data_IF_015041703776
#
_entry.id   IF_015041703776
#
_cell.length_a   1.000
_cell.length_b   1.000
_cell.length_c   1.000
_cell.angle_alpha   90.00
_cell.angle_beta   90.00
_cell.angle_gamma   90.00
#
_symmetry.space_group_name_H-M   'P 1'
#
loop_
_entity.id
_entity.type
_entity.pdbx_description
1 polymer ?
#
# COMPACT_ATOMS: atom_id res chain seq x y z
N UNK A 1 4.97 45.82 21.41
CA UNK A 1 3.60 44.93 20.90
C UNK A 1 3.43 44.02 21.95
N UNK A 2 2.08 44.41 22.63
CA UNK A 2 1.62 43.43 23.61
C UNK A 2 0.15 42.60 23.04
N UNK A 3 0.46 41.00 23.72
CA UNK A 3 -0.93 40.32 22.85
C UNK A 3 -2.33 40.41 23.18
N UNK A 4 -3.55 40.25 22.26
CA UNK A 4 -4.62 40.41 22.16
C UNK A 4 -5.18 39.54 22.53
N UNK A 5 -5.83 39.43 23.91
CA UNK A 5 -6.57 38.47 24.11
C UNK A 5 -7.54 38.93 25.40
N UNK A 6 -8.86 39.42 24.75
CA UNK A 6 -9.48 39.49 26.08
C UNK A 6 -10.25 39.10 27.19
N UNK A 7 -9.83 39.51 28.63
CA UNK A 7 -9.86 39.01 29.36
C UNK A 7 -11.47 38.73 30.03
N UNK A 8 -12.24 38.66 29.03
CA UNK A 8 -13.78 38.77 29.25
C UNK A 8 -14.41 37.68 29.13
N UNK A 9 -13.76 36.37 27.98
CA UNK A 9 -14.02 35.41 27.59
C UNK A 9 -13.89 34.35 28.51
N UNK A 10 -12.75 34.81 29.58
CA UNK A 10 -12.15 33.56 30.47
C UNK A 10 -12.86 33.51 31.89
N UNK A 11 -13.98 34.58 31.88
CA UNK A 11 -14.83 34.52 32.98
C UNK A 11 -16.15 34.19 32.88
N UNK A 12 -16.36 34.19 31.57
CA UNK A 12 -17.95 33.29 31.04
C UNK A 12 -18.39 31.43 31.36
N UNK A 13 -16.72 31.15 31.29
CA UNK A 13 -16.36 29.80 30.68
C UNK A 13 -16.75 29.39 32.50
N UNK A 14 -16.01 30.16 33.60
CA UNK A 14 -15.88 29.62 34.62
C UNK A 14 -17.31 30.01 35.45
N UNK A 15 -18.39 30.01 34.69
CA UNK A 15 -19.66 30.45 35.11
C UNK A 15 -20.46 29.08 35.18
N UNK A 16 -20.11 28.11 34.19
CA UNK A 16 -20.95 26.89 33.72
C UNK A 16 -20.51 25.96 34.32
N UNK A 17 -19.23 25.79 35.60
CA UNK A 17 -19.04 25.40 36.71
C UNK A 17 -19.63 25.56 38.38
N UNK A 18 -20.66 25.08 38.29
CA UNK A 18 -21.44 25.24 39.14
C UNK A 18 -22.38 24.12 39.87
N UNK A 19 -21.93 23.60 40.41
CA UNK A 19 -23.20 22.62 40.93
C UNK A 19 -24.38 23.16 41.47
N UNK A 20 -25.76 22.11 40.93
CA UNK A 20 -26.73 22.38 41.47
C UNK A 20 -27.38 22.33 43.01
N UNK A 21 -28.20 22.96 43.45
CA UNK A 21 -28.21 22.79 44.99
C UNK A 21 -29.82 23.43 44.81
N UNK A 22 -30.79 23.12 45.48
CA UNK A 22 -31.89 23.00 45.42
C UNK A 22 -32.50 23.95 46.50
N UNK A 23 -33.08 24.86 45.95
CA UNK A 23 -33.84 26.10 47.57
C UNK A 23 -34.80 25.09 47.89
N UNK A 24 -34.67 24.73 49.34
CA UNK A 24 -36.18 24.38 50.02
C UNK A 24 -36.38 25.49 51.31
N UNK A 25 -38.10 25.44 51.32
CA UNK A 25 -37.70 26.29 52.68
C UNK A 25 -37.55 25.59 54.19
N UNK A 26 -37.62 26.21 55.42
CA UNK A 26 -37.66 26.12 56.66
C UNK A 26 -39.38 25.71 56.82
N UNK A 27 -39.36 24.35 57.13
CA UNK A 27 -40.00 24.83 58.51
C UNK A 27 -39.64 23.43 59.56
N UNK A 28 -39.72 24.18 61.12
CA UNK A 28 -39.17 22.86 61.73
C UNK A 28 -40.50 22.06 62.48
N UNK A 29 -40.07 20.40 63.23
CA UNK A 29 -40.58 19.91 64.06
C UNK A 29 -39.53 19.30 64.52
N UNK A 30 -38.94 18.78 66.25
CA UNK A 30 -38.15 18.02 66.79
C UNK A 30 -38.17 16.76 66.50
N UNK A 31 -37.19 15.96 66.31
CA UNK A 31 -37.11 14.32 66.65
C UNK A 31 -35.52 14.30 67.03
N UNK A 32 -34.73 13.31 67.58
CA UNK A 32 -33.16 13.22 67.92
C UNK A 32 -33.20 11.65 67.54
N UNK A 33 -32.20 11.47 66.87
CA UNK A 33 -30.98 10.24 67.30
C UNK A 33 -31.56 9.59 66.07
N UNK A 34 -30.71 9.19 64.81
CA UNK A 34 -29.92 8.07 64.72
C UNK A 34 -28.72 8.21 63.69
N UNK A 35 -27.38 8.12 64.16
CA UNK A 35 -26.82 8.41 63.11
C UNK A 35 -26.57 7.09 62.03
N UNK A 36 -26.56 7.89 60.60
CA UNK A 36 -26.60 7.06 59.38
C UNK A 36 -25.29 7.09 59.27
N UNK A 37 -24.44 5.55 59.12
CA UNK A 37 -23.12 5.83 58.76
C UNK A 37 -22.84 6.74 57.34
N UNK A 38 -22.07 7.98 57.64
CA UNK A 38 -21.42 9.09 56.42
C UNK A 38 -21.07 7.49 55.42
N UNK A 39 -21.25 7.90 54.07
CA UNK A 39 -21.52 6.77 52.75
C UNK A 39 -19.50 7.22 52.45
N UNK A 40 -19.23 5.54 53.14
CA UNK A 40 -17.75 5.38 52.56
C UNK A 40 -17.82 6.14 50.87
N UNK A 41 -17.10 7.22 50.49
CA UNK A 41 -16.42 7.46 49.73
C UNK A 41 -16.18 6.53 48.71
N UNK A 42 -16.31 6.13 47.38
CA UNK A 42 -15.93 5.40 46.94
C UNK A 42 -14.37 5.13 46.88
N UNK A 43 -13.39 4.79 48.13
CA UNK A 43 -12.38 5.02 47.62
C UNK A 43 -12.14 3.52 46.69
N UNK A 44 -11.95 3.83 45.60
CA UNK A 44 -10.52 3.50 45.14
C UNK A 44 -11.05 1.80 44.22
N UNK A 45 -11.93 1.72 42.86
CA UNK A 45 -11.13 0.77 42.67
C UNK A 45 -9.78 0.56 41.98
N UNK A 46 -8.42 0.19 42.97
CA UNK A 46 -7.69 0.70 42.60
C UNK A 46 -7.28 -0.05 42.08
N UNK A 47 -6.73 -0.22 40.50
CA UNK A 47 -6.07 -1.47 39.32
C UNK A 47 -5.09 -2.22 40.44
N UNK A 48 -4.62 -3.42 40.17
CA UNK A 48 -3.70 -3.94 41.02
C UNK A 48 -2.55 -3.08 40.55
N UNK A 49 -1.36 -2.93 40.83
CA UNK A 49 -0.02 -2.29 40.76
C UNK A 49 0.60 -3.38 39.57
N UNK A 50 0.17 -4.86 39.79
CA UNK A 50 0.23 -5.42 38.02
C UNK A 50 -0.14 -5.46 37.21
N UNK A 51 -1.37 -4.56 37.11
CA UNK A 51 -2.39 -4.91 36.11
C UNK A 51 -1.86 -4.41 34.77
N UNK A 52 -1.80 -4.44 33.90
CA UNK A 52 -1.54 -4.04 32.64
C UNK A 52 -2.82 -4.23 31.98
N UNK A 53 -2.94 -3.06 31.42
CA UNK A 53 -4.28 -2.98 30.51
C UNK A 53 -4.09 -3.80 28.91
N UNK A 54 -5.10 -4.49 28.60
CA UNK A 54 -5.26 -5.11 27.00
C UNK A 54 -5.02 -4.32 26.38
N UNK A 55 -5.03 -2.71 26.24
CA UNK A 55 -4.69 -2.23 24.63
C UNK A 55 -3.13 -1.72 24.73
N UNK A 56 -2.24 -1.89 26.50
CA UNK A 56 -0.84 -1.59 25.73
C UNK A 56 -0.07 -2.97 26.76
N UNK A 57 0.10 -3.82 26.00
CA UNK A 57 1.01 -5.34 26.42
C UNK A 57 2.56 -4.39 26.72
N UNK A 58 3.19 -5.24 27.66
CA UNK A 58 4.85 -4.57 27.74
C UNK A 58 5.35 -5.12 26.62
N UNK A 59 6.11 -3.73 25.99
CA UNK A 59 6.76 -3.50 24.69
C UNK A 59 8.32 -3.50 25.32
N UNK A 60 9.37 -3.82 24.12
CA UNK A 60 10.74 -4.04 24.53
C UNK A 60 11.07 -2.26 24.29
N UNK A 61 10.14 -1.10 24.03
CA UNK A 61 10.11 -0.12 24.10
C UNK A 61 8.91 0.65 24.90
N UNK A 62 9.01 1.78 24.60
CA UNK A 62 8.03 2.54 25.48
C UNK A 62 7.49 3.11 24.53
N UNK A 63 5.89 2.80 24.39
CA UNK A 63 4.68 2.57 23.23
C UNK A 63 4.28 4.12 23.10
N UNK A 64 3.97 5.16 23.74
CA UNK A 64 4.17 6.84 23.58
C UNK A 64 5.25 7.18 23.05
N UNK A 65 6.15 6.62 22.68
CA UNK A 65 6.99 7.21 21.47
C UNK A 65 6.82 7.39 20.40
N UNK A 66 6.68 8.51 19.26
CA UNK A 66 6.71 8.74 18.13
C UNK A 66 7.27 7.31 17.46
N UNK A 67 8.41 6.99 17.93
CA UNK A 67 9.26 5.85 17.60
C UNK A 67 8.67 4.47 16.76
N UNK A 68 8.02 4.44 18.52
CA UNK A 68 7.76 2.96 18.87
C UNK A 68 5.83 2.95 17.46
N UNK A 69 4.80 4.03 17.93
CA UNK A 69 4.35 4.30 17.12
C UNK A 69 4.30 4.36 14.92
N UNK A 70 5.34 5.22 14.99
CA UNK A 70 5.48 4.76 13.39
C UNK A 70 6.16 3.37 13.05
N UNK A 71 6.81 2.53 13.76
CA UNK A 71 7.29 1.20 13.64
C UNK A 71 6.14 0.26 13.64
N UNK A 72 5.25 0.34 14.27
CA UNK A 72 3.28 0.06 14.40
C UNK A 72 2.96 0.62 12.75
N UNK A 73 2.46 1.48 12.34
CA UNK A 73 2.22 1.72 11.35
C UNK A 73 2.51 1.30 10.45
N UNK A 74 3.96 1.35 10.25
CA UNK A 74 5.18 0.72 8.90
C UNK A 74 4.91 -0.15 8.84
N UNK A 75 4.86 -1.53 10.14
CA UNK A 75 5.24 -2.47 10.12
C UNK A 75 3.08 -3.25 9.44
N UNK A 76 2.29 -2.16 10.08
CA UNK A 76 0.58 -2.68 9.92
C UNK A 76 0.68 -2.15 7.87
N UNK A 77 1.04 -1.36 7.46
CA UNK A 77 1.49 -0.68 6.38
C UNK A 77 2.26 -1.91 5.27
N UNK A 78 3.15 -2.32 5.57
CA UNK A 78 3.79 -2.91 4.97
C UNK A 78 3.00 -4.61 4.71
N UNK A 79 2.51 -4.99 5.92
CA UNK A 79 1.17 -6.28 5.50
C UNK A 79 0.48 -5.91 4.76
N UNK A 80 -0.44 -5.03 4.88
CA UNK A 80 -1.61 -4.29 4.31
C UNK A 80 -1.69 -4.57 3.02
N UNK A 81 -0.64 -3.36 2.57
CA UNK A 81 -0.28 -2.68 1.14
C UNK A 81 0.44 -3.62 0.10
N UNK A 82 0.01 -4.48 -0.77
CA UNK A 82 1.01 -5.30 -1.74
C UNK A 82 1.29 -4.13 -2.61
N UNK A 83 1.40 -2.99 -2.96
CA UNK A 83 2.04 -2.34 -3.91
C UNK A 83 2.65 -0.84 -3.26
N UNK A 84 3.83 -0.73 -3.34
CA UNK A 84 4.76 0.35 -2.44
C UNK A 84 5.47 1.01 -3.58
N UNK A 85 6.17 2.21 -4.04
CA UNK A 85 6.70 3.00 -4.72
C UNK A 85 7.65 3.94 -4.08
N UNK A 86 8.71 3.68 -3.91
CA UNK A 86 9.44 4.94 -3.66
C UNK A 86 10.30 5.89 -4.12
N UNK A 87 10.04 7.05 -3.82
CA UNK A 87 10.54 8.50 -4.06
C UNK A 87 12.13 9.02 -3.18
N UNK A 88 13.05 9.28 -3.82
CA UNK A 88 13.78 10.17 -3.14
C UNK A 88 12.80 11.18 -3.57
N UNK A 89 13.16 12.24 -2.25
CA UNK A 89 12.41 13.90 -2.68
C UNK A 89 13.29 14.74 -1.48
N UNK A 90 13.63 15.78 -2.36
CA UNK A 90 15.03 16.95 -1.97
C UNK A 90 14.08 18.55 -1.73
N UNK A 91 13.87 18.71 -0.84
CA UNK A 91 13.48 19.67 0.10
C UNK A 91 12.56 20.48 -0.61
N UNK A 92 11.45 19.83 -0.42
CA UNK A 92 10.37 19.98 -1.15
C UNK A 92 9.57 21.13 -0.35
N UNK A 93 8.77 21.97 -0.32
CA UNK A 93 8.19 23.20 0.35
C UNK A 93 6.55 22.13 0.60
N UNK A 94 5.73 23.17 1.17
CA UNK A 94 4.46 22.16 1.90
C UNK A 94 3.60 22.62 0.76
N UNK A 95 3.80 23.95 -0.02
CA UNK A 95 3.01 24.22 -1.42
C UNK A 95 2.93 23.27 -2.54
N UNK A 96 4.75 22.80 -2.77
CA UNK A 96 5.31 21.92 -3.40
C UNK A 96 4.54 20.56 -3.20
N UNK A 97 4.48 20.13 -2.01
CA UNK A 97 3.45 18.64 -1.68
C UNK A 97 1.88 19.21 -2.04
N UNK A 98 1.51 19.75 -1.61
CA UNK A 98 -0.24 20.25 -2.10
C UNK A 98 -0.49 20.24 -3.51
N UNK A 99 0.59 20.51 -4.08
CA UNK A 99 0.04 21.01 -5.64
C UNK A 99 0.63 19.26 -6.33
N UNK A 100 1.49 18.89 -6.05
CA UNK A 100 2.05 17.25 -6.83
C UNK A 100 0.83 16.39 -6.18
N UNK A 101 0.26 16.11 -4.80
CA UNK A 101 -0.32 15.97 -4.41
C UNK A 101 -2.33 16.09 -5.12
N UNK A 102 -2.40 16.88 -5.46
CA UNK A 102 -3.58 17.51 -5.82
C UNK A 102 -3.43 17.22 -7.86
N UNK A 103 -2.29 17.35 -8.68
CA UNK A 103 -2.42 16.20 -9.68
C UNK A 103 -2.61 15.00 -9.08
N UNK A 104 -1.67 13.91 -8.43
CA UNK A 104 -1.68 12.64 -8.60
C UNK A 104 -3.27 12.28 -8.11
N UNK A 105 -4.28 13.65 -6.76
CA UNK A 105 -5.27 12.74 -7.01
C UNK A 105 -5.99 12.60 -8.08
N UNK A 106 -6.25 13.86 -9.11
CA UNK A 106 -6.76 14.18 -10.26
C UNK A 106 -6.56 12.87 -11.38
N UNK A 107 -5.33 12.64 -11.48
CA UNK A 107 -5.16 11.40 -12.31
C UNK A 107 -5.13 10.15 -12.08
N UNK A 108 -5.25 9.89 -10.59
CA UNK A 108 -5.91 8.84 -10.26
C UNK A 108 -7.30 8.33 -10.33
N UNK A 109 -8.16 9.64 -10.26
CA UNK A 109 -9.91 10.27 -10.33
C UNK A 109 -9.87 9.85 -12.20
N UNK A 110 -9.50 10.21 -12.50
CA UNK A 110 -9.27 9.78 -14.30
C UNK A 110 -9.04 8.64 -14.05
N UNK A 111 -8.29 7.88 -13.62
CA UNK A 111 -7.93 6.38 -14.27
C UNK A 111 -8.45 5.33 -13.52
N UNK A 112 -9.76 5.57 -12.59
CA UNK A 112 -10.45 4.65 -12.08
C UNK A 112 -10.82 4.48 -13.00
N UNK A 113 -11.43 2.89 -13.17
CA UNK A 113 -12.19 2.51 -14.58
C UNK A 113 -13.63 2.09 -13.75
N UNK A 114 -14.74 2.53 -14.44
CA UNK A 114 -16.12 2.60 -13.76
C UNK A 114 -16.46 1.04 -13.11
N UNK A 115 -16.66 0.86 -11.86
CA UNK A 115 -17.04 -0.55 -10.98
C UNK A 115 -15.63 -1.45 -10.58
N UNK A 116 -14.43 -0.41 -10.38
CA UNK A 116 -13.77 -0.85 -9.01
C UNK A 116 -14.15 -0.75 -8.17
N UNK A 117 -13.79 -1.59 -7.18
CA UNK A 117 -13.82 -1.41 -5.38
C UNK A 117 -13.22 -0.64 -4.91
N UNK A 118 -11.83 -0.08 -5.38
CA UNK A 118 -10.92 0.75 -4.92
C UNK A 118 -11.42 2.68 -5.32
N UNK A 119 -11.73 3.07 -4.04
CA UNK A 119 -11.29 5.03 -4.49
C UNK A 119 -10.27 4.68 -4.61
N UNK A 120 -9.50 5.80 -5.52
CA UNK A 120 -8.16 6.36 -6.22
C UNK A 120 -7.88 7.27 -4.53
N UNK A 121 -8.40 7.61 -3.63
CA UNK A 121 -8.33 8.16 -2.48
C UNK A 121 -7.86 7.46 -1.70
N UNK A 122 -7.45 6.05 -1.41
CA UNK A 122 -7.11 5.73 -0.88
C UNK A 122 -5.42 5.45 -1.05
N UNK A 123 -5.14 5.73 -2.35
CA UNK A 123 -4.02 6.05 -2.74
C UNK A 123 -3.37 7.42 -2.42
N UNK A 124 -2.49 7.53 -1.40
CA UNK A 124 -1.71 8.37 -0.67
C UNK A 124 -0.30 8.23 -1.04
N UNK A 125 0.26 9.81 -1.47
CA UNK A 125 1.85 9.97 -1.21
C UNK A 125 2.21 10.17 -0.30
N UNK A 126 2.82 9.35 1.10
CA UNK A 126 3.13 9.97 2.63
C UNK A 126 4.98 9.99 2.63
N UNK A 127 5.16 10.85 3.44
CA UNK A 127 6.88 11.12 3.29
C UNK A 127 7.42 10.06 4.47
N UNK A 128 8.29 8.61 4.46
CA UNK A 128 8.89 8.44 5.46
C UNK A 128 9.96 8.71 6.12
N UNK A 129 9.97 8.26 7.53
CA UNK A 129 10.98 7.44 8.39
C UNK A 129 12.00 6.84 7.62
N UNK A 130 13.20 6.81 7.12
CA UNK A 130 14.06 5.77 6.17
C UNK A 130 14.00 5.02 7.81
N UNK A 131 14.75 5.23 9.04
CA UNK A 131 15.52 4.80 9.98
C UNK A 131 14.00 3.77 11.34
N UNK A 132 13.11 4.60 10.74
CA UNK A 132 12.23 3.38 11.51
C UNK A 132 11.40 2.97 10.23
N UNK A 133 11.22 2.97 8.75
CA UNK A 133 10.97 2.18 7.98
C UNK A 133 11.69 0.52 8.21
N UNK A 134 13.07 1.37 8.11
CA UNK A 134 14.10 -0.39 7.57
C UNK A 134 14.17 -1.22 8.56
N UNK A 135 13.42 -0.60 9.87
CA UNK A 135 13.28 -1.58 11.16
C UNK A 135 12.30 -2.18 10.56
N UNK A 136 11.04 -1.71 10.14
CA UNK A 136 9.65 -2.24 10.07
C UNK A 136 9.85 -3.34 8.54
N UNK A 137 10.55 -2.68 7.83
CA UNK A 137 10.80 -3.89 6.99
C UNK A 137 11.39 -5.14 7.47
N UNK A 138 12.51 -4.80 8.24
CA UNK A 138 13.20 -6.59 8.80
C UNK A 138 12.00 -7.11 9.75
N UNK A 139 11.29 -6.72 10.71
CA UNK A 139 9.92 -6.75 11.23
C UNK A 139 9.10 -7.46 10.46
N UNK A 140 8.92 -7.58 9.18
CA UNK A 140 7.91 -7.77 8.26
C UNK A 140 8.45 -8.86 7.68
N UNK A 141 9.18 -9.17 7.33
CA UNK A 141 10.36 -10.05 6.78
C UNK A 141 10.62 -11.37 7.51
N UNK A 142 11.35 -10.78 8.86
CA UNK A 142 12.23 -12.20 9.21
C UNK A 142 11.37 -12.29 10.67
N UNK A 143 10.30 -11.57 11.13
CA UNK A 143 9.44 -11.78 12.67
C UNK A 143 8.34 -12.56 12.28
N UNK A 144 8.30 -13.91 12.57
CA UNK A 144 6.94 -15.21 12.32
C UNK A 144 6.17 -14.32 13.99
N UNK A 145 5.31 -14.20 14.16
CA UNK A 145 4.73 -14.10 15.03
C UNK A 145 4.25 -15.82 16.27
N UNK A 146 3.83 -16.77 14.94
CA UNK A 146 3.66 -18.10 15.18
C UNK A 146 4.72 -18.91 15.92
N UNK A 147 6.07 -18.53 15.45
CA UNK A 147 7.00 -19.55 15.48
C UNK A 147 7.68 -18.01 17.11
N UNK A 148 7.39 -17.45 17.29
CA UNK A 148 7.70 -16.62 18.66
C UNK A 148 6.35 -16.86 19.65
N UNK A 149 5.46 -18.16 19.39
CA UNK A 149 4.38 -18.10 20.02
C UNK A 149 4.64 -19.68 20.23
N UNK A 150 5.09 -20.29 19.92
CA UNK A 150 5.95 -21.45 19.90
C UNK A 150 7.25 -21.69 20.83
N UNK A 151 7.81 -21.19 20.96
CA UNK A 151 8.92 -20.76 21.87
C UNK A 151 8.39 -20.53 23.58
N UNK A 152 9.35 -21.75 24.45
CA UNK A 152 8.91 -21.37 25.75
C UNK A 152 9.52 -20.01 25.99
N UNK A 153 10.34 -19.47 25.94
CA UNK A 153 11.29 -18.11 26.49
C UNK A 153 10.57 -16.93 26.18
N UNK A 154 9.25 -17.17 25.28
CA UNK A 154 8.67 -15.42 24.97
C UNK A 154 7.56 -15.33 26.19
N UNK A 155 7.80 -13.81 26.67
CA UNK A 155 7.16 -13.44 28.18
C UNK A 155 5.52 -13.73 27.33
N UNK A 156 4.82 -14.56 28.34
CA UNK A 156 3.76 -14.73 28.90
C UNK A 156 3.28 -13.64 29.72
N UNK A 157 2.28 -12.84 28.95
CA UNK A 157 0.81 -11.69 29.39
C UNK A 157 -0.28 -12.40 29.59
N UNK A 158 -1.17 -11.71 30.59
CA UNK A 158 -2.59 -12.79 31.10
C UNK A 158 -3.70 -12.70 29.49
N UNK A 159 -3.04 -12.66 28.60
CA UNK A 159 -4.07 -13.03 27.00
C UNK A 159 -3.40 -14.04 26.35
N UNK A 160 -2.05 -14.40 26.89
CA UNK A 160 -1.27 -15.18 25.64
C UNK A 160 0.04 -14.53 25.83
N UNK A 161 1.10 -15.09 24.65
CA UNK A 161 2.18 -15.36 24.52
C UNK A 161 2.46 -13.64 23.91
N UNK A 162 3.19 -12.62 24.44
CA UNK A 162 3.75 -11.46 23.71
C UNK A 162 4.30 -11.08 22.36
N UNK A 163 3.62 -11.74 21.43
CA UNK A 163 4.14 -11.65 19.56
C UNK A 163 3.81 -10.28 18.96
N UNK A 164 3.22 -9.27 19.42
CA UNK A 164 2.96 -8.02 18.34
C UNK A 164 4.86 -7.82 18.19
N UNK A 165 4.71 -6.97 17.52
CA UNK A 165 5.83 -6.69 16.57
C UNK A 165 6.87 -5.60 17.41
N UNK A 166 6.28 -4.89 18.42
CA UNK A 166 7.05 -4.05 19.45
C UNK A 166 7.77 -4.94 21.01
N UNK A 167 7.35 -6.21 20.93
CA UNK A 167 7.48 -7.43 22.05
C UNK A 167 9.24 -7.37 22.34
N UNK A 168 9.32 -7.93 23.35
CA UNK A 168 10.54 -7.87 23.96
C UNK A 168 10.91 -8.92 23.08
N UNK A 169 10.28 -10.04 22.68
CA UNK A 169 10.52 -11.38 21.68
C UNK A 169 10.98 -11.21 20.49
N UNK A 170 10.35 -10.08 19.46
CA UNK A 170 10.67 -9.65 18.12
C UNK A 170 11.91 -8.20 18.48
N UNK A 171 12.15 -8.03 19.45
CA UNK A 171 13.44 -7.15 19.73
C UNK A 171 14.97 -7.73 19.88
N UNK A 172 14.76 -9.12 20.52
CA UNK A 172 15.55 -10.06 20.60
C UNK A 172 15.94 -11.07 19.75
N UNK A 173 14.81 -11.09 19.05
CA UNK A 173 15.27 -11.99 17.51
C UNK A 173 15.68 -10.90 16.64
N UNK A 174 15.35 -9.55 16.18
CA UNK A 174 15.99 -8.86 15.57
C UNK A 174 17.83 -8.51 15.90
N UNK A 175 17.59 -8.34 16.66
CA UNK A 175 19.15 -8.30 17.39
C UNK A 175 20.06 -9.08 17.08
N UNK A 176 19.98 -10.60 17.15
CA UNK A 176 20.91 -11.64 16.83
C UNK A 176 20.38 -11.99 15.66
N UNK A 177 19.69 -11.53 14.92
CA UNK A 177 19.60 -11.95 12.95
C UNK A 177 20.88 -11.33 12.15
N UNK A 178 21.38 -12.25 11.47
CA UNK A 178 22.42 -11.63 10.48
C UNK A 178 21.35 -11.72 8.98
N UNK A 179 21.12 -10.76 8.74
CA UNK A 179 21.07 -10.30 7.30
C UNK A 179 21.04 -11.01 6.15
N UNK A 180 20.50 -11.97 5.93
CA UNK A 180 21.07 -12.84 3.97
C UNK A 180 20.93 -11.97 3.10
N UNK A 181 22.31 -12.06 2.36
CA UNK A 181 21.91 -10.70 1.36
C UNK A 181 21.10 -11.07 0.40
N UNK A 182 20.47 -12.34 0.17
CA UNK A 182 19.32 -12.72 -0.54
C UNK A 182 18.11 -12.02 -0.15
N UNK A 183 17.78 -11.75 0.58
CA UNK A 183 16.22 -11.17 1.35
C UNK A 183 15.72 -9.81 0.65
N UNK A 184 14.68 -9.56 0.48
CA UNK A 184 14.17 -8.53 -0.21
C UNK A 184 14.41 -7.14 0.16
N UNK A 185 14.50 -7.63 1.86
CA UNK A 185 15.07 -6.75 2.81
C UNK A 185 16.30 -5.79 2.25
N UNK A 186 17.22 -6.86 1.90
CA UNK A 186 19.22 -6.28 1.58
C UNK A 186 18.92 -5.52 0.00
N UNK A 187 18.12 -5.89 -0.55
CA UNK A 187 17.50 -5.34 -1.58
C UNK A 187 17.01 -4.10 -1.60
N UNK A 188 16.21 -3.78 -1.22
CA UNK A 188 15.64 -2.48 -0.46
C UNK A 188 16.74 -1.39 0.10
N UNK A 189 17.13 -2.01 1.18
CA UNK A 189 17.81 -1.45 1.98
C UNK A 189 18.94 -0.02 1.54
N UNK A 190 19.53 -0.60 0.34
CA UNK A 190 20.40 0.93 -0.47
C UNK A 190 19.53 1.49 -0.57
N UNK A 191 18.06 1.26 -1.43
CA UNK A 191 16.98 2.59 -1.90
C UNK A 191 16.60 3.74 -0.77
N UNK A 192 16.60 2.83 0.75
CA UNK A 192 16.27 3.61 1.65
C UNK A 192 17.29 5.04 2.10
N UNK A 193 18.66 4.87 1.61
CA UNK A 193 19.44 6.28 1.87
C UNK A 193 19.02 7.41 1.24
N UNK A 194 18.55 8.19 2.58
CA UNK A 194 18.38 9.44 2.49
C UNK A 194 16.63 9.70 3.03
N UNK A 195 16.26 10.72 2.28
CA UNK A 195 14.66 11.20 2.76
C UNK A 195 14.30 10.61 1.58
N UNK A 196 13.02 10.15 2.00
CA UNK A 196 12.75 9.10 1.26
C UNK A 196 10.82 9.07 1.38
N UNK A 197 9.81 9.23 0.56
CA UNK A 197 8.72 8.84 0.03
C UNK A 197 8.11 7.61 -0.21
N UNK A 198 7.11 7.79 -0.06
CA UNK A 198 5.67 6.35 -0.23
C UNK A 198 5.21 6.61 -1.08
N UNK A 199 4.49 5.87 -2.11
CA UNK A 199 3.11 6.07 -2.82
C UNK A 199 2.86 4.72 -2.48
N UNK A 200 1.45 4.57 -1.56
CA UNK A 200 1.08 3.32 -1.25
C UNK A 200 0.04 3.14 -1.73
N UNK A 201 -0.24 1.85 -2.76
CA UNK A 201 -1.29 1.33 -3.27
C UNK A 201 -2.21 0.20 -2.08
N UNK A 202 -3.15 0.47 -2.01
CA UNK A 202 -3.98 -0.82 -1.21
C UNK A 202 -4.01 -2.28 -2.21
N UNK A 203 -4.16 -1.88 -3.17
CA UNK A 203 -4.52 -3.19 -3.95
C UNK A 203 -3.59 -2.79 -5.69
N UNK A 204 -3.03 -4.26 -6.01
CA UNK A 204 -2.12 -4.01 -6.85
C UNK A 204 -2.97 -4.10 -8.45
N UNK A 205 -2.97 -2.23 -8.98
CA UNK A 205 -3.81 -1.98 -10.10
C UNK A 205 -2.59 -1.20 -11.35
N UNK A 206 -2.28 -1.80 -12.30
CA UNK A 206 -1.67 -1.43 -13.16
C UNK A 206 -2.55 -0.13 -14.07
N UNK A 207 -3.27 0.26 -13.43
CA UNK A 207 -4.15 1.30 -14.48
C UNK A 207 -4.04 2.41 -13.10
N UNK A 208 -3.43 2.45 -12.06
CA UNK A 208 -3.48 3.42 -11.02
C UNK A 208 -2.32 3.99 -11.25
N UNK A 209 -1.42 3.00 -11.30
CA UNK A 209 0.27 2.68 -11.07
C UNK A 209 0.57 3.34 -12.69
N UNK A 210 0.17 3.31 -13.86
CA UNK A 210 0.59 3.98 -14.86
C UNK A 210 0.19 5.55 -14.79
N UNK A 211 -1.21 5.50 -14.20
CA UNK A 211 -1.58 7.12 -13.93
C UNK A 211 -0.39 7.76 -12.93
N UNK A 212 -0.19 7.36 -11.61
CA UNK A 212 1.13 7.72 -10.63
C UNK A 212 2.51 7.86 -12.18
N UNK A 213 2.89 7.02 -12.82
CA UNK A 213 4.07 7.15 -13.15
C UNK A 213 4.28 7.76 -14.42
N UNK A 214 3.11 8.34 -15.37
CA UNK A 214 2.71 9.45 -15.72
C UNK A 214 2.51 10.77 -15.34
N UNK A 215 2.45 11.06 -14.08
CA UNK A 215 2.05 11.75 -13.25
C UNK A 215 3.44 12.49 -12.55
N UNK A 216 4.08 11.42 -11.94
CA UNK A 216 5.21 11.73 -10.86
C UNK A 216 6.52 11.59 -11.85
N UNK A 217 6.62 10.50 -12.94
CA UNK A 217 8.08 10.34 -13.36
C UNK A 217 7.65 10.06 -14.53
N UNK A 218 7.36 11.08 -15.22
CA UNK A 218 6.98 11.24 -16.99
C UNK A 218 8.17 10.51 -18.02
N UNK A 219 8.07 9.16 -18.94
CA UNK A 219 9.31 8.50 -19.61
C UNK A 219 8.56 8.86 -21.10
N UNK A 220 9.54 9.38 -21.82
CA UNK A 220 9.41 9.71 -23.31
C UNK A 220 8.75 8.54 -24.26
N UNK A 221 7.69 7.76 -24.23
CA UNK A 221 7.44 6.73 -25.09
C UNK A 221 6.06 5.62 -24.16
N UNK A 222 6.24 5.15 -23.31
CA UNK A 222 5.01 4.63 -22.78
C UNK A 222 4.61 4.86 -21.91
N UNK A 223 5.22 6.40 -20.80
CA UNK A 223 4.33 7.07 -20.26
C UNK A 223 4.12 8.40 -20.29
N UNK A 224 3.85 8.98 -21.47
CA UNK A 224 4.27 10.19 -21.93
C UNK A 224 3.14 11.14 -21.00
N UNK A 225 4.10 11.98 -20.32
CA UNK A 225 3.06 13.54 -19.79
C UNK A 225 1.92 13.84 -20.27
N UNK A 226 1.08 13.69 -19.15
CA UNK A 226 -0.61 14.26 -19.85
C UNK A 226 -0.17 15.75 -20.60
N UNK A 227 -0.94 15.87 -21.86
CA UNK A 227 -1.26 17.29 -22.53
C UNK A 227 -1.33 17.96 -22.01
N UNK A 228 -0.63 19.38 -22.10
CA UNK A 228 -1.53 20.77 -21.71
C UNK A 228 -2.65 21.13 -21.85
N UNK A 229 -3.40 20.39 -23.11
CA UNK A 229 -4.77 20.99 -23.37
C UNK A 229 -5.33 20.25 -22.57
N UNK A 230 -5.29 19.36 -21.88
CA UNK A 230 -5.97 18.09 -20.88
C UNK A 230 -5.80 18.67 -19.78
N UNK A 231 -4.66 18.79 -19.52
CA UNK A 231 -4.26 18.81 -17.51
C UNK A 231 -3.33 20.37 -17.99
N UNK A 232 -3.98 21.71 -17.60
CA UNK A 232 -2.88 22.65 -17.60
C UNK A 232 -2.77 22.82 -16.70
N UNK A 233 -3.20 22.43 -15.08
CA UNK A 233 -2.51 22.48 -13.64
C UNK A 233 -1.26 21.58 -13.45
N UNK A 234 -0.66 20.86 -14.16
CA UNK A 234 0.13 19.61 -14.44
C UNK A 234 1.54 20.69 -14.84
N UNK A 235 1.49 21.71 -15.55
CA UNK A 235 2.41 22.43 -15.82
C UNK A 235 2.52 24.04 -15.28
N UNK A 236 1.55 23.94 -13.77
CA UNK A 236 1.95 24.80 -12.73
C UNK A 236 3.55 24.88 -12.48
N UNK A 237 3.99 26.37 -12.47
CA UNK A 237 5.63 26.48 -11.88
C UNK A 237 5.55 25.48 -10.61
N UNK A 238 4.49 25.51 -9.89
CA UNK A 238 4.70 25.02 -7.99
C UNK A 238 4.71 23.17 -8.33
N UNK A 239 3.99 23.06 -9.37
CA UNK A 239 4.10 21.36 -9.71
C UNK A 239 5.51 21.03 -10.75
N UNK A 240 6.12 21.66 -11.23
CA UNK A 240 7.09 21.42 -11.90
C UNK A 240 8.30 21.21 -11.14
N UNK A 241 8.61 22.53 -10.29
CA UNK A 241 9.39 22.38 -9.18
C UNK A 241 9.38 21.20 -8.59
N UNK A 242 8.00 21.22 -7.96
CA UNK A 242 8.11 19.74 -6.99
C UNK A 242 8.45 18.69 -7.99
N UNK A 243 8.24 18.27 -8.96
CA UNK A 243 8.58 17.27 -9.56
C UNK A 243 10.09 16.97 -9.99
N UNK A 244 10.64 17.68 -10.45
CA UNK A 244 11.68 17.74 -10.65
C UNK A 244 13.07 17.38 -9.61
N UNK A 245 12.05 17.87 -8.01
CA UNK A 245 12.69 16.97 -6.88
C UNK A 245 12.51 16.00 -6.44
N UNK A 246 11.71 15.06 -6.95
CA UNK A 246 11.04 13.54 -6.81
C UNK A 246 11.70 12.75 -7.78
N UNK A 247 12.33 11.87 -7.42
CA UNK A 247 13.06 11.13 -8.64
C UNK A 247 12.77 9.57 -7.96
N UNK A 248 11.61 8.89 -8.52
CA UNK A 248 11.77 7.13 -8.78
C UNK A 248 12.74 6.39 -8.16
N UNK A 249 13.19 5.91 -7.58
CA UNK A 249 13.50 5.05 -6.92
C UNK A 249 13.69 3.18 -7.66
N UNK A 250 12.32 3.06 -7.05
CA UNK A 250 12.12 1.70 -7.33
C UNK A 250 10.76 1.47 -6.53
N UNK A 251 10.61 0.23 -6.71
CA UNK A 251 9.30 -0.04 -5.83
C UNK A 251 9.10 -1.48 -5.41
N UNK A 252 8.21 -1.56 -4.17
CA UNK A 252 8.07 -3.01 -3.82
C UNK A 252 6.41 -3.79 -4.03
N UNK A 253 6.57 -4.76 -4.70
CA UNK A 253 5.67 -5.25 -5.27
C UNK A 253 5.36 -6.80 -4.40
N UNK A 254 4.02 -6.84 -4.09
CA UNK A 254 3.87 -8.49 -3.39
C UNK A 254 5.05 -8.98 -2.46
N UNK A 255 5.77 -8.51 -1.75
CA UNK A 255 7.41 -9.34 -1.83
C UNK A 255 8.27 -8.54 -2.25
N UNK A 256 8.42 -8.41 -3.51
CA UNK A 256 9.31 -8.62 -4.45
C UNK A 256 9.99 -7.11 -4.63
N UNK A 257 10.96 -6.95 -5.33
CA UNK A 257 11.51 -5.33 -5.50
C UNK A 257 11.93 -5.40 -6.48
N UNK A 258 11.53 -4.34 -7.00
CA UNK A 258 11.32 -3.76 -8.76
C UNK A 258 12.29 -2.82 -8.40
N UNK A 259 13.32 -2.17 -9.62
CA UNK A 259 13.30 -1.31 -9.98
C UNK A 259 12.66 -0.63 -11.18
N UNK A 260 13.21 0.90 -11.46
CA UNK A 260 12.45 1.74 -12.06
C UNK A 260 11.86 1.08 -13.56
N UNK A 261 12.88 0.38 -13.94
CA UNK A 261 11.91 -0.37 -15.69
C UNK A 261 11.51 -1.59 -14.73
N UNK A 262 11.25 -2.38 -14.32
CA UNK A 262 10.57 -3.10 -13.41
C UNK A 262 9.19 -2.81 -13.49
N UNK A 263 9.08 -1.36 -12.12
CA UNK A 263 7.96 -1.23 -11.93
C UNK A 263 7.21 -0.25 -13.42
N UNK A 264 7.78 0.02 -14.28
CA UNK A 264 7.84 0.67 -16.01
C UNK A 264 6.88 -0.41 -16.39
N UNK A 265 7.08 -2.00 -16.46
CA UNK A 265 6.72 -2.74 -16.86
C UNK A 265 5.62 -3.10 -16.29
N UNK A 266 5.31 -3.68 -14.94
CA UNK A 266 4.07 -3.77 -14.20
C UNK A 266 3.05 -2.32 -14.51
N UNK A 267 3.07 -1.03 -14.81
CA UNK A 267 2.42 0.04 -14.86
C UNK A 267 1.68 -0.30 -16.73
N UNK A 268 3.07 -0.73 -17.41
CA UNK A 268 3.11 -1.59 -19.16
C UNK A 268 1.50 -2.67 -19.40
N UNK A 269 1.37 -3.25 -18.44
CA UNK A 269 0.50 -4.75 -18.29
C UNK A 269 -1.17 -3.59 -18.43
N UNK A 270 -1.42 -3.72 -19.46
CA UNK A 270 -2.68 -3.59 -20.34
C UNK A 270 -3.84 -4.37 -19.74
N UNK A 271 -4.83 -3.56 -19.75
CA UNK A 271 -5.59 -4.56 -18.98
C UNK A 271 -5.95 -5.23 -17.78
N UNK A 272 -4.99 -5.26 -16.79
CA UNK A 272 -4.90 -5.06 -15.40
C UNK A 272 -4.60 -6.68 -15.16
N UNK A 273 -5.50 -7.00 -13.98
CA UNK A 273 -6.17 -8.25 -13.29
C UNK A 273 -6.80 -9.19 -14.74
N UNK A 274 -7.46 -8.79 -15.08
CA UNK A 274 -8.65 -9.31 -16.30
C UNK A 274 -7.91 -9.34 -17.32
N UNK A 275 -6.85 -8.61 -17.83
CA UNK A 275 -5.97 -8.74 -18.75
C UNK A 275 -4.71 -9.90 -18.60
N UNK A 276 -4.32 -9.70 -17.74
CA UNK A 276 -3.77 -11.69 -17.14
C UNK A 276 -4.45 -12.23 -16.96
N UNK A 277 -5.75 -12.62 -16.32
CA UNK A 277 -6.73 -13.23 -16.61
C UNK A 277 -6.26 -13.55 -18.00
N UNK A 278 -6.66 -13.04 -19.31
CA UNK A 278 -7.46 -13.16 -20.53
C UNK A 278 -5.95 -13.76 -21.40
N UNK A 279 -4.74 -13.70 -20.46
CA UNK A 279 -3.62 -13.86 -20.99
C UNK A 279 -3.69 -15.52 -20.70
N UNK A 280 -3.87 -15.73 -19.28
CA UNK A 280 -4.10 -17.14 -18.52
C UNK A 280 -4.54 -17.65 -19.58
N UNK A 281 -6.57 -17.59 -19.68
CA UNK A 281 -7.23 -18.19 -20.69
C UNK A 281 -6.72 -18.40 -21.84
N UNK A 282 -6.18 -17.46 -22.39
CA UNK A 282 -5.33 -17.64 -24.07
C UNK A 282 -4.46 -18.66 -24.04
N UNK A 283 -3.79 -18.99 -23.44
CA UNK A 283 -2.48 -19.76 -23.02
C UNK A 283 -3.10 -21.51 -22.48
N UNK A 284 -4.08 -21.44 -21.47
CA UNK A 284 -4.63 -22.80 -21.64
C UNK A 284 -5.60 -22.58 -23.03
N UNK A 285 -5.92 -21.79 -23.71
CA UNK A 285 -6.32 -22.51 -25.34
C UNK A 285 -5.95 -22.42 -25.86
N UNK A 286 -4.69 -22.14 -26.01
CA UNK A 286 -3.58 -22.25 -27.33
C UNK A 286 -3.14 -23.80 -27.13
N UNK A 287 -2.85 -23.88 -25.64
CA UNK A 287 -2.13 -25.54 -25.30
C UNK A 287 -3.10 -26.60 -26.11
N UNK A 288 -4.42 -26.31 -25.64
CA UNK A 288 -5.62 -27.16 -26.43
C UNK A 288 -5.67 -26.81 -27.75
N UNK A 289 -5.42 -26.03 -28.60
CA UNK A 289 -5.58 -25.71 -29.62
C UNK A 289 -3.93 -26.01 -30.52
N UNK A 290 -3.24 -26.02 -29.94
CA UNK A 290 -1.66 -26.65 -30.03
C UNK A 290 -2.07 -28.29 -30.80
N UNK A 291 -2.76 -29.04 -29.62
CA UNK A 291 -2.67 -30.31 -29.34
C UNK A 291 -3.79 -30.75 -30.90
N UNK A 292 -5.13 -30.23 -30.80
CA UNK A 292 -5.38 -30.43 -32.19
C UNK A 292 -5.32 -30.01 -33.24
N UNK A 293 -4.44 -28.61 -33.40
CA UNK A 293 -3.51 -28.75 -34.92
C UNK A 293 -2.28 -29.85 -34.86
N UNK A 294 -2.09 -30.17 -33.91
CA UNK A 294 -1.10 -31.05 -34.20
C UNK A 294 -1.47 -31.99 -34.43
N UNK A 295 -2.61 -32.79 -34.33
CA UNK A 295 -3.56 -33.79 -34.76
C UNK A 295 -4.07 -33.76 -36.21
N UNK A 296 -4.69 -32.55 -36.20
CA UNK A 296 -4.99 -32.25 -37.99
C UNK A 296 -4.26 -32.04 -38.81
N UNK A 297 -2.47 -31.60 -38.13
CA UNK A 297 -1.57 -31.61 -38.93
C UNK A 297 -1.42 -32.58 -40.08
N UNK A 298 -1.50 -34.01 -39.35
CA UNK A 298 -1.47 -35.59 -40.50
C UNK A 298 -2.47 -35.23 -41.58
N UNK A 299 -3.79 -35.11 -40.89
CA UNK A 299 -4.52 -34.96 -42.45
C UNK A 299 -4.17 -33.75 -43.16
N UNK A 300 -4.07 -32.52 -42.64
CA UNK A 300 -3.91 -31.31 -43.38
C UNK A 300 -2.72 -31.59 -44.04
N UNK A 301 -1.34 -32.32 -43.90
CA UNK A 301 -0.70 -32.79 -44.51
C UNK A 301 -0.93 -33.22 -45.86
N UNK A 302 -1.39 -34.97 -45.58
CA UNK A 302 -1.69 -35.31 -46.62
C UNK A 302 -2.83 -35.07 -47.90
N UNK A 303 -3.61 -34.11 -47.45
CA UNK A 303 -4.20 -32.99 -48.26
C UNK A 303 -3.62 -32.20 -48.63
N UNK A 304 -2.65 -31.32 -48.24
CA UNK A 304 -1.89 -30.91 -49.33
C UNK A 304 -1.22 -31.72 -50.16
N UNK A 305 -0.68 -32.78 -50.13
CA UNK A 305 -0.03 -33.49 -50.65
C UNK A 305 -0.85 -33.99 -52.02
N UNK A 306 -1.98 -34.56 -51.74
CA UNK A 306 -2.93 -35.26 -52.78
C UNK A 306 -3.47 -33.96 -53.64
N UNK A 307 -3.58 -32.58 -53.04
CA UNK A 307 -3.75 -31.54 -54.10
C UNK A 307 -3.11 -30.92 -54.60
N UNK A 308 -1.67 -31.05 -53.90
CA UNK A 308 -0.09 -30.83 -54.85
C UNK A 308 -0.10 -31.75 -56.29
N UNK A 309 -0.46 -32.87 -56.22
CA UNK A 309 -0.76 -34.12 -57.01
C UNK A 309 -1.70 -33.93 -57.81
N UNK A 310 -2.67 -33.48 -57.83
CA UNK A 310 -4.36 -33.20 -58.43
C UNK A 310 -3.68 -31.65 -59.09
N UNK A 311 -2.92 -30.75 -58.71
CA UNK A 311 -2.79 -29.43 -59.22
C UNK A 311 -2.00 -29.97 -60.13
N UNK A 312 -0.39 -30.42 -60.13
CA UNK A 312 0.63 -31.27 -61.07
C UNK A 312 -0.29 -31.81 -62.57
N UNK A 313 -0.88 -32.74 -61.94
CA UNK A 313 -1.87 -32.92 -63.38
C UNK A 313 -2.67 -32.33 -63.98
N UNK A 314 -3.39 -30.96 -63.30
CA UNK A 314 -4.01 -30.17 -64.09
C UNK A 314 -3.43 -29.35 -65.06
N UNK A 315 -2.02 -28.86 -64.79
CA UNK A 315 -1.26 -28.44 -65.22
C UNK A 315 -0.60 -29.15 -66.25
N UNK A 316 0.01 -30.17 -66.05
CA UNK A 316 0.35 -31.56 -66.81
C UNK A 316 -0.83 -31.64 -68.05
N UNK A 317 -1.83 -31.38 -67.81
CA UNK A 317 -3.04 -31.88 -68.63
C UNK A 317 -3.59 -30.66 -69.55
N UNK A 318 -3.16 -29.31 -69.06
CA UNK A 318 -3.47 -27.99 -70.02
C UNK A 318 -1.94 -28.00 -70.81
N UNK A 319 -1.03 -28.53 -70.26
CA UNK A 319 0.52 -28.06 -71.05
C UNK A 319 -0.03 -29.03 -72.40
N UNK A 320 -0.03 -30.44 -71.98
CA UNK A 320 -0.16 -31.03 -73.10
C UNK A 320 -2.02 -31.12 -74.30
N UNK A 321 -2.60 -30.02 -73.68
CA UNK A 321 -3.47 -29.82 -74.42
C UNK A 321 -3.06 -27.92 -75.55
N UNK A 322 -2.21 -26.98 -75.11
CA UNK A 322 -1.65 -26.40 -75.99
C UNK A 322 -0.45 -27.11 -76.85
N UNK A 323 0.31 -28.10 -76.47
CA UNK A 323 0.95 -28.38 -77.54
C UNK A 323 0.53 -29.30 -78.75
N UNK A 324 -0.93 -29.99 -78.45
CA UNK A 324 -1.86 -30.39 -79.13
C UNK A 324 -2.29 -29.42 -80.28
N UNK A 325 -2.37 -28.55 -79.88
CA UNK A 325 -3.12 -27.18 -80.96
C UNK A 325 -2.26 -25.97 -81.48
N UNK A 326 -0.75 -26.31 -81.34
CA UNK A 326 0.19 -25.58 -82.14
C UNK A 326 0.72 -26.69 -83.19
N UNK A 327 -0.04 -28.29 -83.74
CA UNK A 327 0.51 -28.91 -84.51
C UNK A 327 -0.70 -29.55 -85.32
#
# INVERSE_FOLDING_TARGET
MPPRLPQQAAQALRRLATPSAPITRYLSTTTPYLAAPSAVSPSALRLPSDYLPATKPPSARPPETRKSQLIRTYTSLLRTTPLILFFQHSNLTADEWSAVRRELNAALTAATPEGSPLPGKEIHLQVLRTRMFNVALKLAEFYDPEVAKADPKTPQGRKGPLVHDLSAAAYEAMKDLQVPEDSAYAQISPLLCGPTAALVFPAVSPAHLAAAIKTLSPSPGKFAAPTRKKNPSYYDPLVQSGLQKLLLVGGRIEGDVFDVEGVKWVGGIEGGLDGLRAQLVYLLQSAGLGLTNALEAGSKSLWLTLEGRKTMLEDEGKEGAEEKKSE
#
